data_IF_377867444252
#
_entry.id   IF_377867444252
#
_cell.length_a   1.000
_cell.length_b   1.000
_cell.length_c   1.000
_cell.angle_alpha   90.00
_cell.angle_beta   90.00
_cell.angle_gamma   90.00
#
_symmetry.space_group_name_H-M   'P 1'
#
loop_
_entity.id
_entity.type
_entity.pdbx_description
1 polymer ?
#
# COMPACT_ATOMS: atom_id res chain seq x y z
N UNK A 1 9.57 20.20 38.29
CA UNK A 1 7.74 20.08 38.85
C UNK A 1 7.53 18.69 38.43
N UNK A 2 6.96 17.79 39.21
CA UNK A 2 6.47 16.68 39.18
C UNK A 2 4.81 16.71 38.76
N UNK A 3 4.97 16.01 38.05
CA UNK A 3 3.49 15.56 36.77
C UNK A 3 2.26 15.37 37.40
N UNK A 4 1.07 15.90 37.18
CA UNK A 4 -0.21 15.84 38.03
C UNK A 4 -0.56 14.66 37.44
N UNK A 5 -1.16 14.15 38.99
CA UNK A 5 -1.48 12.69 39.60
C UNK A 5 -2.68 11.92 38.27
N UNK A 6 -3.18 11.02 37.94
CA UNK A 6 -4.00 10.57 37.35
C UNK A 6 -5.66 11.02 37.74
N UNK A 7 -5.92 11.83 37.09
CA UNK A 7 -8.06 11.73 37.55
C UNK A 7 -8.37 10.71 37.49
N UNK A 8 -8.46 9.86 38.59
CA UNK A 8 -9.87 8.41 38.73
C UNK A 8 -10.94 9.66 39.07
N UNK A 9 -11.23 9.56 37.84
CA UNK A 9 -12.64 10.02 37.78
C UNK A 9 -14.15 8.80 37.43
N UNK A 10 -14.27 8.10 38.56
CA UNK A 10 -15.39 6.89 37.99
C UNK A 10 -16.50 7.06 37.87
N UNK A 11 -16.79 7.58 36.70
CA UNK A 11 -18.14 7.94 36.32
C UNK A 11 -18.26 6.30 35.99
N UNK A 12 -19.62 5.66 37.04
CA UNK A 12 -20.25 5.00 36.59
C UNK A 12 -21.38 4.86 35.72
N UNK A 13 -20.79 4.67 34.62
CA UNK A 13 -22.10 4.73 33.79
C UNK A 13 -22.75 3.25 33.79
N UNK A 14 -23.92 3.34 34.45
CA UNK A 14 -24.57 2.02 34.47
C UNK A 14 -25.29 1.87 33.17
N UNK A 15 -24.73 1.15 32.40
CA UNK A 15 -25.17 0.13 31.32
C UNK A 15 -26.04 -0.70 31.92
N UNK A 16 -27.18 -0.36 31.92
CA UNK A 16 -28.71 -1.35 31.62
C UNK A 16 -27.90 -2.87 30.84
N UNK A 17 -28.00 -3.62 30.90
CA UNK A 17 -27.64 -4.66 30.17
C UNK A 17 -29.02 -4.91 29.32
N UNK A 18 -29.31 -4.71 27.95
CA UNK A 18 -30.21 -5.39 26.92
C UNK A 18 -30.39 -6.31 27.75
N UNK A 19 -31.91 -6.94 28.16
CA UNK A 19 -32.16 -7.81 27.73
C UNK A 19 -32.21 -9.30 26.61
N UNK A 20 -31.55 -10.02 26.82
CA UNK A 20 -31.49 -10.76 25.33
C UNK A 20 -32.73 -11.30 25.30
N UNK A 21 -33.35 -10.48 24.09
CA UNK A 21 -34.42 -11.33 23.48
C UNK A 21 -34.81 -10.32 22.39
N UNK A 22 -34.67 -10.97 21.14
CA UNK A 22 -34.38 -10.58 19.74
C UNK A 22 -33.17 -10.29 19.31
N UNK A 23 -32.63 -10.93 18.82
CA UNK A 23 -31.65 -10.59 17.48
C UNK A 23 -31.89 -9.28 16.41
N UNK A 24 -31.62 -8.18 16.76
CA UNK A 24 -31.68 -7.25 15.79
C UNK A 24 -30.99 -8.16 14.39
N UNK A 25 -31.57 -8.50 13.90
CA UNK A 25 -31.53 -9.04 12.29
C UNK A 25 -31.08 -7.81 11.88
N UNK A 26 -29.31 -7.03 11.95
CA UNK A 26 -29.25 -5.71 10.94
C UNK A 26 -29.91 -6.61 9.39
N UNK A 27 -30.77 -6.39 9.47
CA UNK A 27 -31.74 -6.74 7.99
C UNK A 27 -31.02 -5.70 6.53
N UNK A 28 -31.12 -6.56 5.51
CA UNK A 28 -30.42 -5.55 4.64
C UNK A 28 -31.17 -4.64 4.25
N UNK A 29 -31.83 -3.73 5.03
CA UNK A 29 -32.50 -2.21 4.71
C UNK A 29 -31.98 -1.40 3.79
N UNK A 30 -30.71 -1.85 3.19
CA UNK A 30 -29.61 -1.23 2.18
C UNK A 30 -30.00 -1.70 0.79
N UNK A 31 -29.80 -2.75 0.58
CA UNK A 31 -29.92 -3.57 -0.47
C UNK A 31 -28.32 -4.59 -0.27
N UNK A 32 -27.67 -4.18 0.92
CA UNK A 32 -26.21 -4.74 0.40
C UNK A 32 -26.01 -6.02 0.93
N UNK A 33 -25.06 -6.92 0.46
CA UNK A 33 -25.27 -8.34 0.50
C UNK A 33 -24.29 -8.62 1.88
N UNK A 34 -25.19 -9.79 2.30
CA UNK A 34 -24.27 -10.45 3.47
C UNK A 34 -22.81 -11.02 3.05
N UNK A 35 -22.08 -10.80 4.16
CA UNK A 35 -20.42 -10.59 3.84
C UNK A 35 -20.42 -11.95 4.95
N UNK A 36 -19.33 -13.26 3.91
CA UNK A 36 -19.07 -13.37 2.85
C UNK A 36 -20.80 -13.84 1.96
N UNK A 37 -20.33 -12.94 0.84
CA UNK A 37 -22.03 -13.22 -0.04
C UNK A 37 -21.26 -14.68 -0.69
N UNK A 38 -22.60 -15.43 -1.29
CA UNK A 38 -22.78 -17.09 -1.81
C UNK A 38 -21.81 -16.60 -2.69
N UNK A 39 -20.45 -18.02 -3.09
CA UNK A 39 -19.57 -17.83 -4.37
C UNK A 39 -20.65 -17.39 -5.72
N UNK A 40 -19.98 -17.01 -6.44
CA UNK A 40 -20.71 -17.20 -8.06
C UNK A 40 -20.42 -18.15 -8.66
N UNK A 41 -21.39 -18.70 -9.15
CA UNK A 41 -21.19 -20.50 -10.15
C UNK A 41 -19.94 -20.26 -10.98
N UNK A 42 -19.46 -21.11 -11.66
CA UNK A 42 -18.78 -21.50 -12.95
C UNK A 42 -18.22 -20.39 -13.77
N UNK A 43 -17.41 -19.90 -12.73
CA UNK A 43 -16.40 -18.88 -12.65
C UNK A 43 -14.89 -19.30 -13.39
N UNK A 44 -14.37 -18.89 -14.89
CA UNK A 44 -13.33 -19.04 -15.12
C UNK A 44 -12.47 -17.97 -15.49
N UNK A 45 -12.41 -16.91 -15.60
CA UNK A 45 -11.90 -15.66 -16.09
C UNK A 45 -12.83 -14.95 -14.97
N UNK A 46 -11.71 -14.15 -14.29
CA UNK A 46 -11.96 -12.70 -13.43
C UNK A 46 -11.35 -11.88 -13.82
N UNK A 47 -11.81 -10.73 -13.95
CA UNK A 47 -11.00 -9.48 -13.95
C UNK A 47 -10.97 -9.05 -12.82
N UNK A 48 -9.63 -8.28 -12.35
CA UNK A 48 -9.41 -7.46 -10.95
C UNK A 48 -9.02 -5.93 -11.53
N UNK A 49 -9.97 -5.05 -11.77
CA UNK A 49 -9.52 -3.45 -11.62
C UNK A 49 -8.75 -2.82 -10.48
N UNK A 50 -7.19 -2.54 -10.93
CA UNK A 50 -6.89 -2.02 -9.64
C UNK A 50 -5.10 -1.24 -10.23
N UNK A 51 -5.41 0.39 -10.96
CA UNK A 51 -4.60 0.18 -11.22
C UNK A 51 -3.50 1.88 -11.37
N UNK A 52 -3.49 1.51 -9.88
CA UNK A 52 -2.79 2.59 -9.13
C UNK A 52 -1.09 2.05 -9.54
N UNK A 53 -0.45 2.97 -8.02
CA UNK A 53 0.62 2.31 -7.99
C UNK A 53 1.28 1.41 -7.44
N UNK A 54 2.60 0.86 -6.84
CA UNK A 54 3.14 -0.57 -6.07
C UNK A 54 2.62 -0.77 -4.70
N UNK A 55 2.28 0.45 -3.81
CA UNK A 55 1.92 0.38 -2.47
C UNK A 55 0.41 0.29 -2.56
N UNK A 56 -0.18 -0.11 -3.57
CA UNK A 56 -1.63 0.15 -3.56
C UNK A 56 -2.39 -1.39 -4.06
N UNK A 57 -1.39 -1.67 -5.12
CA UNK A 57 -1.85 -3.35 -5.45
C UNK A 57 -0.60 -4.25 -4.31
N UNK A 58 0.11 -3.50 -3.07
CA UNK A 58 0.32 -4.45 -1.95
C UNK A 58 -0.84 -4.83 -1.32
N UNK A 59 -1.41 -3.47 -0.83
CA UNK A 59 -2.65 -3.34 0.09
C UNK A 59 -3.44 -4.31 -0.41
N UNK A 60 -4.29 -4.56 -1.50
CA UNK A 60 -5.10 -4.88 -2.07
C UNK A 60 -4.34 -6.60 -2.17
N UNK A 61 -3.54 -7.22 -2.02
CA UNK A 61 -2.93 -8.37 -2.94
C UNK A 61 -3.44 -9.39 -2.11
N UNK A 62 -3.84 -9.48 -0.28
CA UNK A 62 -4.77 -9.95 0.62
C UNK A 62 -5.89 -10.89 0.32
N UNK A 63 -6.49 -9.54 -0.93
CA UNK A 63 -8.22 -9.84 -1.26
C UNK A 63 -7.93 -10.36 -2.73
N UNK A 64 -6.85 -10.42 -3.81
CA UNK A 64 -6.57 -11.20 -4.52
C UNK A 64 -5.91 -12.60 -4.21
N UNK A 65 -5.25 -12.59 -3.44
CA UNK A 65 -5.58 -14.35 -2.44
C UNK A 65 -6.35 -14.90 -2.14
N UNK A 66 -7.85 -13.90 -1.67
CA UNK A 66 -8.68 -14.62 -1.46
C UNK A 66 -9.28 -15.06 -2.43
N UNK A 67 -9.54 -14.28 -3.48
CA UNK A 67 -10.21 -14.39 -4.94
C UNK A 67 -9.84 -15.77 -5.22
N UNK A 68 -8.15 -15.98 -6.02
CA UNK A 68 -7.70 -17.05 -6.15
C UNK A 68 -8.23 -18.19 -5.79
N UNK A 69 -7.93 -18.34 -4.49
CA UNK A 69 -8.16 -19.43 -3.20
C UNK A 69 -9.81 -19.84 -3.42
N UNK A 70 -10.62 -18.62 -3.86
CA UNK A 70 -11.96 -18.80 -3.88
C UNK A 70 -12.57 -19.54 -5.37
N UNK A 71 -12.05 -19.12 -6.19
CA UNK A 71 -12.06 -19.69 -7.54
C UNK A 71 -10.24 -20.40 -8.04
N UNK A 72 -10.29 -21.43 -7.31
CA UNK A 72 -8.63 -22.13 -8.39
C UNK A 72 -8.53 -22.72 -9.16
N UNK A 73 -9.63 -22.70 -10.46
CA UNK A 73 -9.70 -22.75 -11.06
C UNK A 73 -10.01 -21.89 -12.31
N UNK A 74 -10.00 -20.33 -12.53
CA UNK A 74 -10.19 -19.49 -12.97
C UNK A 74 -8.75 -18.33 -13.11
N UNK A 75 -9.02 -18.28 -14.20
CA UNK A 75 -7.56 -17.23 -14.33
C UNK A 75 -7.81 -15.99 -14.15
N UNK A 76 -7.28 -15.29 -13.63
CA UNK A 76 -7.12 -13.81 -12.55
C UNK A 76 -6.58 -12.68 -13.41
N UNK A 77 -7.10 -11.90 -13.74
CA UNK A 77 -6.61 -11.05 -15.31
C UNK A 77 -6.56 -9.74 -13.83
N UNK A 78 -5.15 -8.89 -13.83
CA UNK A 78 -5.17 -7.25 -13.51
C UNK A 78 -5.12 -6.95 -14.44
N UNK A 79 -6.37 -5.92 -14.44
CA UNK A 79 -6.48 -4.86 -15.32
C UNK A 79 -5.69 -3.85 -14.39
N UNK A 80 -4.41 -3.32 -14.69
CA UNK A 80 -3.41 -2.53 -14.19
C UNK A 80 -2.50 -1.43 -14.92
N UNK A 81 -1.48 -0.96 -14.13
CA UNK A 81 -0.64 -0.53 -14.61
C UNK A 81 0.95 -1.29 -15.16
N UNK A 82 1.58 -0.32 -16.47
CA UNK A 82 2.59 -1.49 -16.64
C UNK A 82 3.45 -2.05 -15.59
N UNK A 83 4.03 -0.90 -14.62
CA UNK A 83 4.83 -1.35 -14.10
C UNK A 83 4.34 -3.13 -12.85
N UNK A 84 3.27 -3.06 -12.95
CA UNK A 84 2.34 -4.37 -12.20
C UNK A 84 3.00 -5.71 -13.24
N UNK A 85 3.06 -5.35 -14.43
CA UNK A 85 3.82 -6.47 -15.58
C UNK A 85 5.30 -6.98 -14.54
N UNK A 86 6.27 -5.88 -15.07
CA UNK A 86 7.60 -6.13 -14.46
C UNK A 86 7.53 -6.91 -12.36
N UNK A 87 6.38 -6.21 -11.53
CA UNK A 87 5.89 -6.65 -10.72
C UNK A 87 6.03 -8.19 -10.54
N UNK A 88 5.03 -8.78 -11.26
CA UNK A 88 4.34 -9.97 -11.06
C UNK A 88 5.51 -10.71 -12.03
N UNK A 89 6.60 -10.99 -12.84
CA UNK A 89 6.80 -11.45 -13.94
C UNK A 89 7.90 -12.49 -13.04
N UNK A 90 7.32 -13.85 -13.46
CA UNK A 90 8.31 -15.10 -13.14
C UNK A 90 8.45 -15.24 -11.85
N UNK A 91 6.91 -14.81 -10.91
CA UNK A 91 7.19 -14.95 -9.59
C UNK A 91 5.10 -15.44 -9.44
N UNK A 92 5.74 -16.65 -8.51
CA UNK A 92 3.89 -16.87 -8.17
C UNK A 92 3.18 -15.81 -7.28
N UNK A 93 1.92 -15.28 -8.24
CA UNK A 93 1.28 -14.71 -7.84
C UNK A 93 -0.22 -15.58 -7.58
N UNK A 94 -1.23 -14.66 -6.69
CA UNK A 94 -2.54 -14.52 -7.11
C UNK A 94 -3.28 -13.90 -8.52
N UNK A 95 -2.58 -13.47 -9.20
CA UNK A 95 -2.71 -12.82 -10.65
C UNK A 95 -2.07 -14.00 -11.61
N UNK A 96 -2.81 -14.54 -12.99
CA UNK A 96 -1.66 -14.92 -13.80
C UNK A 96 -1.73 -14.13 -15.02
N UNK A 97 -2.01 -13.18 -15.47
CA UNK A 97 -2.15 -12.44 -16.23
C UNK A 97 -2.10 -10.81 -15.69
N UNK A 98 -1.31 -9.65 -16.39
CA UNK A 98 -1.63 -8.20 -15.76
C UNK A 98 -2.04 -7.80 -17.45
N UNK A 99 -3.01 -6.88 -17.81
CA UNK A 99 -3.35 -6.07 -18.51
C UNK A 99 -3.43 -4.80 -18.54
N UNK A 100 -3.23 -3.54 -19.10
CA UNK A 100 -2.40 -2.72 -18.81
C UNK A 100 -3.80 -1.54 -19.01
N UNK A 101 -4.51 -0.85 -18.20
CA UNK A 101 -5.35 -0.02 -18.55
C UNK A 101 -4.76 1.39 -19.04
N UNK A 102 -5.62 1.62 -20.57
CA UNK A 102 -5.35 2.91 -20.74
C UNK A 102 -5.13 4.48 -19.73
N UNK A 103 -4.47 5.16 -20.27
CA UNK A 103 -4.70 6.80 -19.69
C UNK A 103 -5.75 7.21 -19.59
N UNK A 104 -6.41 7.58 -18.36
CA UNK A 104 -7.65 8.00 -18.20
C UNK A 104 -7.94 8.62 -16.94
N UNK A 105 -8.78 9.62 -16.52
CA UNK A 105 -9.05 10.44 -15.69
C UNK A 105 -9.78 9.49 -14.29
N UNK A 106 -8.60 9.72 -12.92
CA UNK A 106 -8.89 8.88 -11.80
C UNK A 106 -9.40 7.10 -11.68
N UNK A 107 -8.80 7.40 -13.21
CA UNK A 107 -8.61 5.15 -13.04
C UNK A 107 -6.86 5.49 -13.35
N UNK A 108 -6.52 5.63 -14.62
CA UNK A 108 -5.16 5.56 -14.67
C UNK A 108 -4.40 6.90 -14.70
N UNK A 109 -3.32 7.46 -14.09
CA UNK A 109 -3.27 8.62 -14.26
C UNK A 109 -1.49 8.47 -14.48
N UNK A 110 -0.87 9.49 -16.05
CA UNK A 110 0.46 9.27 -16.18
C UNK A 110 1.09 10.55 -16.72
N UNK A 111 2.24 10.57 -17.43
CA UNK A 111 2.45 11.72 -17.69
C UNK A 111 2.60 12.46 -19.44
N UNK A 112 1.72 11.41 -19.93
CA UNK A 112 1.54 11.14 -21.39
C UNK A 112 -0.30 11.47 -21.13
N UNK A 113 -0.72 11.99 -22.52
CA UNK A 113 -1.78 12.51 -22.67
C UNK A 113 -2.74 10.99 -22.31
N UNK A 114 -3.99 11.27 -21.72
CA UNK A 114 -5.48 10.68 -21.42
C UNK A 114 -5.60 9.94 -22.91
N UNK A 115 -5.92 8.97 -23.17
CA UNK A 115 -6.58 8.24 -24.11
C UNK A 115 -7.83 8.84 -24.40
N UNK A 116 -8.00 8.51 -25.62
CA UNK A 116 -9.25 8.98 -26.28
C UNK A 116 -10.45 8.36 -25.76
N UNK A 117 -11.67 8.71 -26.25
CA UNK A 117 -13.07 7.97 -25.63
C UNK A 117 -12.97 6.93 -26.64
N UNK A 118 -12.46 6.51 -28.34
CA UNK A 118 -12.23 5.67 -29.10
C UNK A 118 -11.30 4.53 -28.89
N UNK A 119 -10.45 4.73 -28.33
CA UNK A 119 -9.33 4.16 -27.75
C UNK A 119 -9.70 3.06 -26.68
N UNK A 120 -10.01 3.90 -25.66
CA UNK A 120 -10.82 3.14 -24.27
C UNK A 120 -11.90 2.57 -25.07
N UNK A 121 -12.65 2.82 -25.58
CA UNK A 121 -13.86 2.28 -26.15
C UNK A 121 -13.45 0.75 -27.21
N UNK A 122 -12.33 0.86 -27.42
CA UNK A 122 -11.46 -0.57 -28.85
C UNK A 122 -10.56 -0.90 -27.52
N UNK A 123 -10.33 -0.52 -26.55
CA UNK A 123 -9.72 -1.83 -25.25
C UNK A 123 -10.78 -2.62 -24.90
N UNK A 124 -12.02 -1.51 -24.47
CA UNK A 124 -13.16 -2.28 -23.50
C UNK A 124 -13.64 -3.44 -24.62
N UNK A 125 -13.59 -3.10 -25.67
CA UNK A 125 -14.73 -3.93 -26.17
C UNK A 125 -13.11 -5.32 -26.46
N UNK A 126 -12.47 -4.94 -26.30
CA UNK A 126 -11.34 -6.63 -26.37
C UNK A 126 -11.00 -6.93 -25.50
N UNK A 127 -11.28 -6.25 -23.98
CA UNK A 127 -11.76 -6.87 -22.85
C UNK A 127 -13.09 -7.55 -23.03
N UNK A 128 -14.25 -7.22 -23.31
CA UNK A 128 -15.45 -8.15 -23.32
C UNK A 128 -15.60 -9.35 -24.51
N UNK A 129 -14.82 -9.08 -25.18
CA UNK A 129 -14.75 -10.32 -26.18
C UNK A 129 -13.95 -11.47 -25.46
N UNK A 130 -12.73 -11.37 -24.47
CA UNK A 130 -12.70 -12.19 -23.45
C UNK A 130 -13.39 -13.04 -22.57
N UNK A 131 -14.56 -12.37 -22.63
CA UNK A 131 -15.81 -13.38 -21.35
C UNK A 131 -15.41 -13.39 -20.20
N UNK A 132 -15.78 -12.20 -19.55
CA UNK A 132 -15.38 -12.68 -18.27
C UNK A 132 -16.70 -13.05 -17.18
N UNK A 133 -16.54 -14.02 -16.35
CA UNK A 133 -17.29 -14.02 -15.49
C UNK A 133 -17.71 -13.52 -14.08
N UNK A 134 -16.56 -12.53 -13.92
CA UNK A 134 -16.38 -12.05 -12.56
C UNK A 134 -15.30 -10.91 -12.93
N UNK A 135 -15.75 -9.70 -12.56
CA UNK A 135 -15.04 -8.41 -12.87
C UNK A 135 -15.51 -7.58 -11.23
N UNK A 136 -13.77 -7.34 -10.96
CA UNK A 136 -13.91 -6.80 -9.39
C UNK A 136 -13.19 -5.86 -9.57
N UNK A 137 -14.16 -4.42 -8.94
CA UNK A 137 -13.27 -3.01 -9.04
C UNK A 137 -12.48 -3.06 -7.41
N UNK A 138 -11.10 -3.27 -7.01
CA UNK A 138 -10.55 -2.69 -6.18
C UNK A 138 -9.47 -1.17 -6.50
N UNK A 139 -10.57 0.10 -6.48
CA UNK A 139 -9.83 0.84 -7.19
C UNK A 139 -10.30 2.14 -6.76
N UNK A 140 -10.24 2.90 -5.54
CA UNK A 140 -11.24 3.92 -5.00
C UNK A 140 -12.41 3.57 -5.05
N UNK A 141 -13.26 4.72 -4.79
CA UNK A 141 -14.96 5.24 -4.63
C UNK A 141 -15.60 4.48 -5.45
N UNK A 142 -15.19 4.24 -6.90
CA UNK A 142 -15.70 3.72 -8.15
C UNK A 142 -16.55 4.81 -8.98
N UNK A 143 -16.75 6.15 -8.84
CA UNK A 143 -16.88 7.20 -9.99
C UNK A 143 -16.39 6.90 -10.96
N UNK A 144 -15.46 6.58 -11.52
CA UNK A 144 -14.84 6.33 -12.68
C UNK A 144 -14.51 5.40 -12.55
N UNK A 145 -14.02 4.50 -12.17
CA UNK A 145 -13.75 3.16 -11.88
C UNK A 145 -14.53 2.05 -12.34
N UNK A 146 -16.11 2.45 -11.38
CA UNK A 146 -16.83 1.09 -11.84
C UNK A 146 -17.69 1.40 -13.23
N UNK A 147 -17.54 2.78 -14.05
CA UNK A 147 -17.58 3.14 -15.08
C UNK A 147 -17.04 2.42 -16.18
N UNK A 148 -15.72 2.29 -15.87
CA UNK A 148 -14.73 1.50 -17.23
C UNK A 148 -15.48 -0.51 -16.48
N UNK A 149 -15.59 -0.56 -15.14
CA UNK A 149 -15.48 -1.78 -14.83
C UNK A 149 -16.89 -2.06 -15.40
N UNK A 150 -18.27 -1.86 -15.77
CA UNK A 150 -19.46 -2.29 -16.15
C UNK A 150 -19.52 -2.52 -17.83
N UNK A 151 -18.21 -1.77 -18.42
CA UNK A 151 -18.01 -1.55 -20.09
C UNK A 151 -17.50 -2.85 -19.88
N UNK A 152 -16.91 -3.85 -19.63
CA UNK A 152 -16.03 -4.88 -19.61
C UNK A 152 -17.13 -6.14 -19.97
N UNK A 153 -18.44 -6.05 -19.59
CA UNK A 153 -19.74 -6.51 -19.90
C UNK A 153 -19.90 -8.11 -19.24
N UNK A 154 -18.79 -8.23 -18.40
CA UNK A 154 -18.70 -9.78 -16.96
C UNK A 154 -20.00 -9.97 -16.41
N UNK A 155 -20.05 -11.10 -16.73
CA UNK A 155 -21.19 -11.69 -16.01
C UNK A 155 -21.75 -11.55 -14.71
N UNK A 156 -20.68 -11.11 -13.86
CA UNK A 156 -21.23 -10.53 -12.45
C UNK A 156 -20.33 -9.67 -12.33
N UNK A 157 -20.75 -8.30 -11.95
CA UNK A 157 -19.54 -7.13 -11.89
C UNK A 157 -19.43 -6.84 -9.84
N UNK A 158 -18.46 -6.57 -9.35
CA UNK A 158 -18.70 -6.35 -7.88
C UNK A 158 -17.51 -5.31 -7.66
N UNK A 159 -17.51 -4.64 -6.70
CA UNK A 159 -16.24 -3.19 -6.16
C UNK A 159 -17.42 -2.11 -5.03
N UNK A 160 -16.29 -1.65 -4.90
CA UNK A 160 -16.94 -0.43 -3.61
C UNK A 160 -17.86 0.78 -4.38
N UNK A 161 -18.44 1.10 -3.85
CA UNK A 161 -19.19 2.55 -4.62
C UNK A 161 -19.43 3.58 -3.32
N UNK A 162 -19.30 4.81 -4.23
CA UNK A 162 -19.71 6.26 -3.09
C UNK A 162 -21.15 5.93 -3.66
N UNK A 163 -21.48 7.19 -2.73
CA UNK A 163 -23.22 7.03 -3.25
C UNK A 163 -23.51 7.66 -4.33
N UNK A 164 -22.64 8.57 -4.84
CA UNK A 164 -22.72 8.87 -6.72
C UNK A 164 -22.00 7.79 -7.85
N UNK A 165 -21.58 7.03 -7.29
CA UNK A 165 -20.77 6.08 -8.04
C UNK A 165 -22.10 5.21 -8.54
N UNK A 166 -21.77 4.73 -9.82
CA UNK A 166 -22.02 3.51 -10.69
C UNK A 166 -22.50 2.21 -9.98
N UNK A 167 -23.06 1.07 -9.63
CA UNK A 167 -23.36 0.59 -8.52
C UNK A 167 -23.11 -1.46 -9.08
N UNK A 168 -21.97 -1.26 -9.09
CA UNK A 168 -21.62 -3.09 -9.91
C UNK A 168 -23.04 -4.02 -9.19
N UNK A 169 -23.23 -5.18 -9.68
CA UNK A 169 -24.33 -6.14 -9.04
C UNK A 169 -24.46 -6.27 -7.88
N UNK A 170 -23.13 -7.10 -7.34
CA UNK A 170 -22.76 -6.61 -5.83
C UNK A 170 -21.82 -5.85 -5.27
N UNK A 171 -21.99 -5.05 -4.33
CA UNK A 171 -20.90 -3.86 -3.95
C UNK A 171 -21.50 -3.55 -2.24
N UNK A 172 -19.94 -2.66 -1.95
CA UNK A 172 -19.98 -2.71 -0.53
C UNK A 172 -19.53 -1.08 -0.07
N UNK A 173 -20.25 -0.36 0.49
CA UNK A 173 -20.17 1.37 0.76
C UNK A 173 -18.82 1.63 0.92
N UNK A 174 -18.28 2.63 -0.36
CA UNK A 174 -16.99 3.43 0.12
C UNK A 174 -16.91 4.35 1.25
N UNK A 175 -16.36 3.70 2.04
CA UNK A 175 -16.09 4.93 2.96
C UNK A 175 -14.79 5.53 3.53
N UNK A 176 -14.68 6.89 3.73
CA UNK A 176 -13.44 7.35 3.89
C UNK A 176 -12.89 6.65 5.17
N UNK A 177 -11.30 7.08 5.36
CA UNK A 177 -10.35 6.14 6.66
C UNK A 177 -11.05 4.51 7.04
N UNK A 178 -11.55 4.06 6.15
CA UNK A 178 -11.01 2.57 6.33
C UNK A 178 -10.10 2.38 5.62
N UNK A 179 -9.14 1.37 6.79
CA UNK A 179 -7.95 0.74 6.07
C UNK A 179 -7.81 -0.06 4.78
N UNK A 180 -7.57 0.32 3.38
CA UNK A 180 -7.46 -0.26 2.02
C UNK A 180 -7.80 -1.61 1.77
N UNK A 181 -6.43 -2.04 2.74
CA UNK A 181 -6.70 -4.06 2.66
C UNK A 181 -7.96 -4.41 3.14
N UNK A 182 -8.59 -4.22 4.61
CA UNK A 182 -9.80 -4.40 4.95
C UNK A 182 -11.47 -4.37 3.79
N UNK A 183 -11.04 -2.77 3.66
CA UNK A 183 -12.25 -2.35 1.97
C UNK A 183 -11.90 -3.52 1.32
N UNK A 184 -10.85 -3.55 0.52
CA UNK A 184 -10.52 -4.59 -0.51
C UNK A 184 -11.31 -6.19 0.06
N UNK A 185 -10.84 -6.46 0.89
CA UNK A 185 -11.12 -8.13 1.81
C UNK A 185 -12.58 -7.95 1.47
N UNK A 186 -13.63 -6.84 2.15
CA UNK A 186 -14.88 -6.98 1.92
C UNK A 186 -15.53 -6.90 0.36
N UNK A 187 -14.55 -6.05 -0.78
CA UNK A 187 -15.11 -6.41 -1.54
C UNK A 187 -14.40 -7.75 -2.29
N UNK A 188 -14.25 -8.45 -1.85
CA UNK A 188 -13.83 -9.81 -2.05
C UNK A 188 -14.81 -10.63 -1.30
N UNK A 189 -15.09 -10.62 -0.32
CA UNK A 189 -15.98 -10.99 0.67
C UNK A 189 -17.45 -11.39 -0.03
N UNK A 190 -18.09 -9.83 -0.85
CA UNK A 190 -18.83 -9.56 -1.90
C UNK A 190 -19.08 -10.43 -2.88
N UNK A 191 -17.62 -10.89 -3.61
CA UNK A 191 -17.53 -12.15 -4.57
C UNK A 191 -17.59 -13.16 -3.64
N UNK A 192 -17.99 -13.24 -2.81
CA UNK A 192 -17.86 -14.62 -2.17
C UNK A 192 -16.32 -14.95 -1.55
N UNK A 193 -15.55 -14.52 -1.85
CA UNK A 193 -14.28 -14.77 -1.25
C UNK A 193 -14.28 -14.65 0.40
N UNK A 194 -13.47 -16.11 1.04
CA UNK A 194 -12.99 -15.35 2.64
C UNK A 194 -11.66 -15.24 2.99
N UNK A 195 -11.32 -14.05 3.45
CA UNK A 195 -9.99 -13.98 3.84
C UNK A 195 -9.57 -14.75 5.04
N UNK A 196 -8.05 -14.78 4.63
CA UNK A 196 -7.24 -15.52 5.47
C UNK A 196 -5.97 -15.17 6.03
N UNK A 197 -5.43 -13.88 5.97
CA UNK A 197 -4.56 -12.98 6.13
C UNK A 197 -5.30 -11.61 5.44
N UNK A 198 -4.33 -10.55 6.49
CA UNK A 198 -4.39 -9.54 6.09
C UNK A 198 -2.69 -8.81 5.90
N UNK A 199 -1.78 -9.32 6.35
CA UNK A 199 -0.54 -9.15 5.30
C UNK A 199 -0.29 -9.44 3.81
N UNK A 200 0.05 -8.43 3.46
CA UNK A 200 0.23 -8.76 1.97
C UNK A 200 1.63 -9.60 1.58
N UNK A 201 1.84 -10.17 0.96
CA UNK A 201 3.11 -11.24 0.19
C UNK A 201 3.23 -10.99 -0.99
N UNK A 202 4.40 -10.95 -1.59
CA UNK A 202 5.24 -10.70 -2.49
C UNK A 202 6.50 -11.91 -2.37
N UNK A 203 6.62 -12.91 -3.70
CA UNK A 203 7.64 -13.70 -3.54
C UNK A 203 8.78 -13.07 -3.71
N UNK A 204 9.73 -13.55 -3.90
CA UNK A 204 11.12 -12.87 -3.68
C UNK A 204 11.65 -14.44 -4.69
N UNK A 205 12.44 -13.76 -5.95
CA UNK A 205 12.78 -14.65 -7.03
C UNK A 205 14.09 -14.81 -7.01
N UNK A 206 15.06 -16.31 -6.95
CA UNK A 206 16.49 -16.14 -6.99
C UNK A 206 16.93 -14.89 -8.34
N UNK A 207 15.90 -14.32 -8.65
CA UNK A 207 16.64 -13.66 -10.09
C UNK A 207 16.28 -12.34 -9.55
N UNK A 208 15.76 -11.76 -8.58
CA UNK A 208 15.76 -10.58 -7.75
C UNK A 208 16.51 -10.73 -6.88
N UNK A 209 17.38 -11.44 -5.98
CA UNK A 209 18.50 -11.51 -5.58
C UNK A 209 19.65 -11.38 -6.34
N UNK A 210 19.62 -12.18 -7.49
CA UNK A 210 20.71 -11.84 -8.18
C UNK A 210 21.11 -10.35 -8.93
N UNK A 211 19.60 -9.73 -9.37
CA UNK A 211 19.55 -8.45 -10.01
C UNK A 211 20.46 -7.70 -8.30
N UNK A 212 19.71 -7.53 -7.85
CA UNK A 212 19.81 -6.89 -5.83
C UNK A 212 21.58 -6.59 -5.67
N UNK A 213 22.43 -7.84 -6.13
CA UNK A 213 23.25 -8.11 -6.27
C UNK A 213 24.75 -7.68 -6.89
N UNK A 214 23.79 -7.59 -8.40
CA UNK A 214 25.03 -6.56 -9.44
C UNK A 214 24.73 -5.49 -9.04
N UNK A 215 23.43 -5.02 -8.20
CA UNK A 215 23.94 -3.30 -7.84
C UNK A 215 24.28 -2.77 -6.33
N UNK A 216 23.98 -3.90 -5.84
CA UNK A 216 24.20 -3.57 -4.08
C UNK A 216 25.27 -4.97 -4.12
N UNK A 217 26.52 -4.85 -4.30
CA UNK A 217 26.90 -6.12 -3.59
C UNK A 217 26.69 -6.83 -2.40
N UNK A 218 26.84 -8.31 -2.41
CA UNK A 218 26.65 -8.41 -0.77
C UNK A 218 27.57 -7.67 0.07
N UNK A 219 27.56 -7.97 1.56
CA UNK A 219 28.71 -7.83 2.25
C UNK A 219 27.72 -8.41 3.79
N UNK A 220 29.14 -8.32 4.93
CA UNK A 220 29.15 -9.07 6.12
C UNK A 220 28.30 -8.49 6.76
N UNK A 221 27.81 -6.90 7.10
CA UNK A 221 27.41 -6.43 8.00
C UNK A 221 25.62 -6.21 7.34
N UNK A 222 24.80 -6.35 8.72
CA UNK A 222 23.42 -6.27 8.47
C UNK A 222 23.04 -4.89 7.74
N UNK A 223 22.37 -5.30 6.64
CA UNK A 223 21.62 -4.30 5.85
C UNK A 223 20.81 -3.42 6.38
N UNK A 224 21.10 -1.99 6.33
CA UNK A 224 20.05 -1.01 6.21
C UNK A 224 19.44 -0.09 5.14
N UNK A 225 18.66 -0.50 4.93
CA UNK A 225 18.08 0.54 3.24
C UNK A 225 17.58 1.37 3.69
N UNK A 226 17.84 2.63 3.49
CA UNK A 226 16.71 3.78 3.14
C UNK A 226 16.22 4.57 1.88
N UNK A 227 15.22 4.85 2.26
CA UNK A 227 14.41 5.31 1.10
C UNK A 227 13.40 6.75 1.36
N UNK A 228 14.54 7.70 0.86
CA UNK A 228 13.30 8.99 1.21
C UNK A 228 12.44 9.86 0.23
N UNK A 229 12.31 8.99 -0.50
CA UNK A 229 11.47 8.93 -1.25
C UNK A 229 9.62 8.67 -1.04
N UNK A 230 8.69 9.57 -1.43
CA UNK A 230 7.24 9.35 -1.66
C UNK A 230 6.44 9.94 -2.87
N UNK A 231 5.76 9.60 -3.46
CA UNK A 231 4.99 9.92 -4.72
C UNK A 231 3.94 11.96 -4.27
N UNK A 232 4.13 11.80 -2.86
CA UNK A 232 3.62 13.11 -2.74
C UNK A 232 4.65 13.42 -1.74
N UNK A 233 5.11 14.72 -2.41
CA UNK A 233 6.48 15.51 -1.42
C UNK A 233 6.09 15.38 -0.14
N UNK A 234 4.79 15.82 0.08
CA UNK A 234 4.59 16.45 1.64
C UNK A 234 4.29 14.96 2.51
N UNK A 235 4.31 13.60 2.13
CA UNK A 235 4.52 12.51 2.96
C UNK A 235 6.40 12.06 3.12
N UNK A 236 7.06 12.87 2.51
CA UNK A 236 8.40 12.60 2.68
C UNK A 236 9.06 13.25 4.24
N UNK A 237 9.37 12.71 4.54
CA UNK A 237 10.38 13.10 6.43
C UNK A 237 11.80 13.70 6.00
N UNK A 238 11.79 14.89 6.56
CA UNK A 238 12.84 15.52 6.49
C UNK A 238 13.92 14.59 6.19
N UNK A 239 14.81 14.66 5.09
CA UNK A 239 15.91 13.99 4.82
C UNK A 239 17.56 13.66 5.51
N UNK A 240 17.55 14.86 5.96
CA UNK A 240 18.72 14.86 6.58
C UNK A 240 18.47 14.53 8.50
N UNK A 241 16.89 14.40 8.23
CA UNK A 241 16.75 13.62 9.83
C UNK A 241 16.89 12.06 9.35
N UNK A 242 16.73 11.64 8.01
CA UNK A 242 16.76 10.37 8.03
C UNK A 242 17.93 9.97 8.29
N UNK A 243 19.15 10.93 7.28
CA UNK A 243 20.24 10.65 7.77
C UNK A 243 20.93 10.68 8.92
N UNK A 244 20.35 11.59 9.90
CA UNK A 244 20.92 11.46 11.36
C UNK A 244 20.29 9.97 12.09
N UNK A 245 19.31 9.50 11.54
CA UNK A 245 18.79 8.08 12.20
C UNK A 245 19.50 7.15 11.69
N UNK A 246 19.67 6.93 10.03
CA UNK A 246 20.93 6.13 9.43
C UNK A 246 22.11 5.93 10.13
N UNK A 247 22.71 7.05 10.50
CA UNK A 247 23.82 7.46 11.06
C UNK A 247 23.99 6.85 12.14
N UNK A 248 22.63 6.30 13.45
CA UNK A 248 22.96 5.84 14.54
C UNK A 248 23.04 4.57 14.68
N UNK A 249 22.44 4.03 13.43
CA UNK A 249 22.56 2.34 13.02
C UNK A 249 24.13 2.40 12.55
N UNK A 250 24.40 3.05 11.72
CA UNK A 250 25.58 2.84 11.15
C UNK A 250 26.61 2.61 12.39
N UNK A 251 26.26 3.46 13.07
CA UNK A 251 27.52 3.10 14.72
C UNK A 251 26.87 1.92 15.47
N UNK A 252 26.04 1.16 14.92
CA UNK A 252 25.27 -0.06 15.51
C UNK A 252 26.09 -1.23 14.79
N UNK A 253 27.03 -0.77 13.66
CA UNK A 253 27.37 -1.91 12.51
C UNK A 253 26.34 -2.02 11.68
N UNK A 254 25.19 -1.13 11.34
CA UNK A 254 24.70 -1.09 10.13
C UNK A 254 25.50 -0.58 8.71
N UNK A 255 25.37 -1.68 7.53
CA UNK A 255 25.70 -1.60 6.33
C UNK A 255 24.55 -0.90 5.80
N UNK A 256 24.58 0.99 5.24
CA UNK A 256 23.90 1.56 5.07
C UNK A 256 23.49 1.87 3.74
N UNK A 257 22.48 1.52 2.89
CA UNK A 257 22.29 1.89 1.38
C UNK A 257 21.20 3.01 1.47
N UNK A 258 21.35 3.79 0.76
CA UNK A 258 20.35 5.05 0.24
C UNK A 258 19.50 4.76 -0.98
N UNK A 259 18.67 4.34 -1.28
CA UNK A 259 17.90 3.92 -2.88
C UNK A 259 16.87 4.83 -2.97
N UNK A 260 16.88 5.74 -4.43
CA UNK A 260 16.00 6.34 -4.95
C UNK A 260 16.07 6.04 -6.34
N UNK A 261 14.26 6.52 -6.96
CA UNK A 261 14.49 6.67 -8.16
C UNK A 261 15.14 7.53 -8.83
N UNK A 262 15.16 7.27 -10.33
CA UNK A 262 16.05 8.48 -11.05
C UNK A 262 15.93 9.92 -10.74
N UNK A 263 14.33 10.36 -10.21
CA UNK A 263 13.72 11.64 -10.26
C UNK A 263 14.31 11.92 -8.54
N UNK A 264 14.79 11.42 -7.66
CA UNK A 264 15.18 11.47 -6.51
C UNK A 264 16.92 11.78 -5.80
N UNK A 265 17.58 11.76 -7.17
CA UNK A 265 18.96 12.20 -6.40
C UNK A 265 19.46 13.26 -5.46
N UNK A 266 18.34 13.85 -5.78
CA UNK A 266 18.85 15.42 -4.29
C UNK A 266 18.55 14.89 -3.00
N UNK A 267 17.13 13.44 -3.03
CA UNK A 267 16.64 13.69 -1.69
C UNK A 267 18.19 12.36 -1.45
N UNK A 268 18.65 12.06 -1.81
CA UNK A 268 19.58 10.99 -1.14
C UNK A 268 20.87 11.39 -1.33
N UNK A 269 21.36 12.56 -1.65
CA UNK A 269 21.91 13.29 -1.24
C UNK A 269 21.73 13.86 -0.39
N UNK A 270 21.10 14.70 0.44
CA UNK A 270 20.38 15.05 1.78
C UNK A 270 20.61 14.04 2.73
N UNK A 271 19.95 13.14 2.14
CA UNK A 271 20.16 12.11 3.37
C UNK A 271 21.80 11.49 3.60
N UNK A 272 22.33 11.71 2.38
CA UNK A 272 23.75 11.25 2.76
C UNK A 272 24.37 12.26 3.42
N UNK A 273 23.92 13.59 3.20
CA UNK A 273 24.74 14.97 3.91
C UNK A 273 24.28 15.06 5.41
N UNK A 274 23.13 14.17 5.62
CA UNK A 274 22.69 13.72 7.13
C UNK A 274 23.58 12.88 7.93
N UNK A 275 24.73 12.42 7.40
CA UNK A 275 25.44 11.38 7.98
C UNK A 275 26.70 11.93 7.66
N UNK A 276 27.83 11.53 8.89
CA UNK A 276 28.85 11.46 9.20
C UNK A 276 29.85 10.81 8.27
N UNK A 277 29.36 9.82 7.85
CA UNK A 277 29.63 8.75 7.31
C UNK A 277 29.35 8.39 6.00
N UNK A 278 30.13 8.69 4.71
CA UNK A 278 29.37 8.70 3.41
C UNK A 278 28.76 7.03 3.16
N UNK A 279 27.29 6.93 3.05
CA UNK A 279 26.49 5.41 2.75
C UNK A 279 26.79 4.97 1.36
N UNK A 280 26.28 4.21 0.95
CA UNK A 280 26.39 3.78 -0.43
C UNK A 280 25.00 3.95 -0.93
N UNK A 281 25.08 4.22 -2.53
CA UNK A 281 23.91 5.32 -2.60
C UNK A 281 23.49 4.13 -4.27
N UNK A 282 22.19 4.01 -4.09
CA UNK A 282 21.53 3.34 -5.60
C UNK A 282 20.41 4.00 -5.58
N UNK A 283 20.78 5.07 -6.80
CA UNK A 283 19.78 6.20 -7.51
C UNK A 283 19.47 5.82 -8.93
N UNK A 284 18.25 5.31 -9.73
CA UNK A 284 18.13 4.98 -10.75
C UNK A 284 18.60 3.65 -11.33
N UNK A 285 19.09 2.91 -10.12
CA UNK A 285 19.84 2.39 -10.87
C UNK A 285 19.09 0.39 -10.65
N UNK A 286 18.28 0.89 -9.63
CA UNK A 286 17.68 -0.45 -9.41
C UNK A 286 16.27 -0.50 -10.27
N UNK A 287 15.95 -1.37 -10.88
CA UNK A 287 14.74 -2.17 -11.47
C UNK A 287 14.28 -2.11 -10.21
N UNK A 288 12.88 -3.26 -10.97
CA UNK A 288 11.66 -3.51 -9.69
C UNK A 288 12.44 -5.46 -8.99
N UNK A 289 12.61 -5.54 -9.74
CA UNK A 289 13.33 -7.14 -9.38
C UNK A 289 14.19 -6.80 -8.44
N UNK A 290 15.73 -5.74 -8.80
CA UNK A 290 16.25 -5.49 -7.86
C UNK A 290 16.12 -5.20 -6.78
N UNK A 291 14.65 -3.85 -6.98
CA UNK A 291 14.67 -3.34 -5.81
C UNK A 291 14.19 -4.33 -4.37
N UNK A 292 12.98 -5.36 -5.04
CA UNK A 292 12.31 -6.32 -4.53
C UNK A 292 13.77 -7.24 -3.99
N UNK A 293 14.92 -7.37 -4.25
CA UNK A 293 15.21 -8.41 -3.50
C UNK A 293 16.71 -7.74 -2.85
N UNK A 294 16.84 -6.40 -3.36
CA UNK A 294 17.25 -5.24 -2.14
C UNK A 294 16.82 -5.32 -0.54
N UNK A 295 15.70 -5.16 -0.99
CA UNK A 295 14.65 -4.78 -0.08
C UNK A 295 14.29 -6.69 0.54
N UNK A 296 14.32 -7.82 0.07
CA UNK A 296 14.41 -8.75 0.74
C UNK A 296 15.44 -8.67 1.60
N UNK A 297 17.06 -8.79 1.23
CA UNK A 297 18.28 -8.48 2.13
C UNK A 297 18.39 -7.19 2.95
N UNK A 298 17.46 -6.81 3.27
CA UNK A 298 18.03 -5.74 4.18
C UNK A 298 17.28 -5.98 5.42
N UNK A 299 17.69 -6.05 6.62
CA UNK A 299 17.44 -6.34 8.36
C UNK A 299 16.73 -5.29 8.65
N UNK A 300 16.56 -4.68 7.95
CA UNK A 300 15.73 -3.17 8.28
C UNK A 300 15.56 -2.32 7.00
N UNK A 301 14.44 -1.87 6.88
CA UNK A 301 14.20 -0.52 5.88
C UNK A 301 13.41 0.63 6.25
N UNK A 302 13.90 1.84 6.16
CA UNK A 302 13.85 2.98 6.63
C UNK A 302 13.35 3.89 6.11
N UNK A 303 12.52 4.94 6.35
CA UNK A 303 11.88 5.54 5.11
C UNK A 303 10.54 5.89 5.52
N UNK A 304 9.57 6.63 4.32
CA UNK A 304 8.17 6.86 4.63
C UNK A 304 6.91 6.14 4.17
N UNK A 305 5.84 6.87 4.24
CA UNK A 305 4.97 5.82 3.44
C UNK A 305 4.87 5.49 1.88
N UNK A 306 5.76 4.98 1.62
CA UNK A 306 5.99 4.78 -0.01
C UNK A 306 5.45 3.13 -0.44
N UNK A 307 5.81 3.20 -2.00
CA UNK A 307 5.95 1.97 -2.38
C UNK A 307 6.64 1.17 -2.31
N UNK A 308 8.22 1.48 -2.33
CA UNK A 308 8.66 0.84 -1.71
C UNK A 308 8.88 0.21 -0.05
N UNK A 309 8.26 1.23 0.95
CA UNK A 309 8.21 0.87 2.25
C UNK A 309 6.56 -0.57 2.36
N UNK A 310 5.99 -0.09 1.44
CA UNK A 310 5.00 -1.67 1.01
C UNK A 310 5.46 -2.62 0.58
N UNK A 311 6.54 -3.09 -0.29
CA UNK A 311 6.99 -3.82 -0.94
C UNK A 311 8.34 -4.86 0.32
N UNK A 312 8.55 -3.78 1.02
CA UNK A 312 9.37 -4.13 1.97
C UNK A 312 8.70 -5.15 3.50
N UNK A 313 7.67 -4.48 3.65
CA UNK A 313 6.57 -5.69 4.38
C UNK A 313 6.14 -6.63 3.77
N UNK A 314 5.90 -6.72 2.70
CA UNK A 314 5.57 -7.55 1.58
C UNK A 314 6.00 -9.06 1.61
N UNK A 315 7.88 -8.30 1.67
CA UNK A 315 8.63 -9.77 1.11
C UNK A 315 9.32 -9.92 2.60
N UNK A 316 8.55 -9.96 3.78
CA UNK A 316 8.87 -9.71 5.09
C UNK A 316 10.20 -8.90 5.99
N UNK A 317 10.69 -7.92 5.35
CA UNK A 317 11.38 -6.68 5.99
C UNK A 317 10.96 -5.84 7.15
N UNK A 318 11.17 -5.77 8.35
CA UNK A 318 11.16 -5.16 9.27
C UNK A 318 10.86 -3.65 8.61
N UNK A 319 10.38 -2.71 8.74
CA UNK A 319 10.10 -1.50 8.37
C UNK A 319 9.85 -0.63 9.53
N UNK A 320 10.59 0.58 9.49
CA UNK A 320 10.24 2.61 10.28
C UNK A 320 9.89 2.99 9.00
N UNK A 321 8.72 3.84 9.46
CA UNK A 321 8.19 4.57 8.55
C UNK A 321 7.41 5.83 9.10
N UNK A 322 7.87 6.97 8.62
CA UNK A 322 6.80 8.19 8.89
C UNK A 322 5.95 8.53 7.71
N UNK A 323 4.93 8.23 8.43
CA UNK A 323 2.75 8.93 8.17
C UNK A 323 2.75 10.23 8.06
N UNK A 324 1.71 10.88 7.47
CA UNK A 324 0.76 11.43 7.64
C UNK A 324 -0.36 10.86 8.37
N UNK A 325 -1.27 11.65 9.63
CA UNK A 325 -2.38 11.34 10.00
C UNK A 325 -3.19 10.59 9.27
N UNK A 326 -3.50 11.10 7.70
CA UNK A 326 -4.39 10.39 6.67
C UNK A 326 -4.41 9.41 5.92
N UNK A 327 -2.78 9.43 5.97
CA UNK A 327 -2.13 7.82 5.07
C UNK A 327 -2.39 7.03 6.40
N UNK A 328 -2.60 6.89 7.40
CA UNK A 328 -2.50 5.82 8.52
C UNK A 328 -3.47 5.23 8.64
N UNK A 329 -4.72 5.73 8.77
CA UNK A 329 -5.59 4.78 8.55
C UNK A 329 -5.98 4.08 7.57
N UNK A 330 -5.38 4.67 6.77
CA UNK A 330 -5.66 3.86 4.76
C UNK A 330 -4.56 2.64 4.41
N UNK A 331 -3.45 2.65 4.95
CA UNK A 331 -2.51 1.93 4.20
C UNK A 331 -1.31 2.16 4.84
N UNK A 332 -1.63 1.80 6.35
CA UNK A 332 -0.36 1.72 6.94
C UNK A 332 -0.27 0.24 7.75
N UNK A 333 1.06 -0.42 8.29
CA UNK A 333 0.94 -1.83 8.35
C UNK A 333 -0.39 -2.35 9.59
N UNK A 334 -1.26 -3.33 9.54
CA UNK A 334 -2.08 -3.70 9.99
C UNK A 334 -1.29 -4.46 11.26
N UNK A 335 -0.06 -5.05 10.90
CA UNK A 335 0.66 -5.62 12.17
C UNK A 335 1.72 -4.76 12.51
N UNK A 336 2.03 -4.68 13.73
CA UNK A 336 2.99 -3.68 13.85
C UNK A 336 4.29 -4.93 14.75
N UNK A 337 4.18 -5.78 15.07
CA UNK A 337 5.88 -6.55 15.49
C UNK A 337 6.93 -6.51 14.37
N UNK A 338 6.67 -6.32 13.43
CA UNK A 338 7.92 -5.98 12.59
C UNK A 338 7.36 -4.67 11.49
N UNK A 339 7.17 -3.79 12.26
CA UNK A 339 6.81 -2.40 11.50
C UNK A 339 6.36 -1.73 12.80
N UNK A 340 7.22 -0.23 12.55
CA UNK A 340 7.15 0.76 13.49
C UNK A 340 6.54 2.23 12.06
N UNK A 341 5.72 2.96 13.56
CA UNK A 341 4.92 3.56 11.83
C UNK A 341 5.03 4.97 13.01
N UNK A 342 5.53 5.84 13.05
CA UNK A 342 5.67 7.47 13.31
C UNK A 342 4.76 8.15 12.63
N UNK A 343 3.79 9.23 13.23
CA UNK A 343 2.67 9.81 12.94
C UNK A 343 3.14 11.00 13.01
N UNK A 344 3.14 11.99 12.16
CA UNK A 344 2.74 13.42 11.79
C UNK A 344 1.18 13.40 12.16
N UNK A 345 0.84 14.08 13.71
CA UNK A 345 -0.65 14.34 13.52
C UNK A 345 -1.28 15.46 12.98
N UNK A 346 0.06 16.76 12.87
CA UNK A 346 -0.22 17.84 12.43
C UNK A 346 -0.90 17.78 11.07
N UNK A 347 0.43 17.18 10.29
CA UNK A 347 -0.23 16.90 8.96
C UNK A 347 -0.17 17.83 7.99
N UNK A 348 0.55 19.35 8.02
CA UNK A 348 0.37 20.86 7.96
C UNK A 348 1.51 21.08 7.05
N UNK A 349 1.72 22.00 5.97
CA UNK A 349 2.50 22.29 5.29
C UNK A 349 3.60 23.15 5.96
N UNK A 350 5.05 23.05 5.61
CA UNK A 350 6.12 23.81 6.77
C UNK A 350 5.43 24.97 6.31
N UNK A 351 5.36 25.49 5.71
CA UNK A 351 5.58 26.98 4.71
C UNK A 351 4.23 27.53 5.51
N UNK A 352 2.87 27.17 4.39
CA UNK A 352 1.58 28.12 4.74
C UNK A 352 0.29 27.01 6.04
N UNK A 353 1.32 25.77 6.60
CA UNK A 353 0.26 25.45 7.18
C UNK A 353 -0.66 24.27 6.60
N UNK A 354 -0.97 24.65 5.80
CA UNK A 354 -1.84 23.73 4.54
C UNK A 354 -1.63 22.15 4.87
N UNK A 355 -3.17 21.60 5.90
CA UNK A 355 -3.12 20.50 5.80
C UNK A 355 -3.38 19.41 4.88
N UNK A 356 -2.80 18.51 4.37
CA UNK A 356 -2.49 16.98 3.44
C UNK A 356 -4.08 16.97 3.03
N UNK A 357 -5.28 16.66 3.77
CA UNK A 357 -6.31 16.26 3.64
C UNK A 357 -7.07 18.49 3.18
N UNK A 358 -6.77 18.70 3.32
CA UNK A 358 -7.44 20.32 2.76
C UNK A 358 -6.87 20.66 1.58
N UNK A 359 -6.45 19.96 0.59
CA UNK A 359 -5.84 20.20 -0.69
C UNK A 359 -4.24 20.28 -0.78
N UNK A 360 -3.82 20.86 -1.83
CA UNK A 360 -2.45 20.90 -2.45
C UNK A 360 -2.14 22.62 -2.33
N UNK A 361 -1.23 22.99 -1.84
CA UNK A 361 -0.95 24.37 -1.61
C UNK A 361 0.45 24.62 -2.35
N UNK A 362 1.00 23.43 -3.52
CA UNK A 362 2.26 23.98 -4.85
C UNK A 362 3.58 24.12 -3.89
N UNK A 363 3.62 23.73 -2.43
CA UNK A 363 4.99 24.39 -1.52
C UNK A 363 6.09 22.60 -1.79
N UNK A 364 5.03 21.52 -1.70
CA UNK A 364 6.03 20.66 -2.61
C UNK A 364 6.50 20.48 -0.83
N UNK A 365 6.44 21.39 0.36
CA UNK A 365 6.98 20.98 1.48
C UNK A 365 6.42 19.96 2.68
N UNK A 366 7.67 18.89 3.41
CA UNK A 366 6.80 18.08 4.07
C UNK A 366 6.14 18.28 5.26
N UNK A 367 4.86 17.77 5.06
CA UNK A 367 3.63 17.56 5.95
C UNK A 367 4.20 16.39 6.94
N UNK A 368 5.53 15.70 7.01
CA UNK A 368 5.81 15.36 8.62
C UNK A 368 6.93 15.45 9.85
N UNK A 369 7.29 16.91 8.95
CA UNK A 369 8.48 17.90 9.72
C UNK A 369 8.23 17.78 11.52
N UNK A 370 6.79 17.93 11.77
CA UNK A 370 6.66 17.99 12.89
C UNK A 370 6.84 16.73 14.22
N UNK A 371 7.20 15.16 13.22
CA UNK A 371 7.96 14.33 13.73
C UNK A 371 9.31 14.08 14.81
N UNK A 372 9.37 13.69 15.48
CA UNK A 372 10.69 14.10 16.26
C UNK A 372 11.48 13.20 15.89
N UNK A 373 12.77 13.44 15.78
CA UNK A 373 14.05 13.08 14.82
C UNK A 373 14.34 11.68 16.37
N UNK A 374 14.04 12.11 17.50
CA UNK A 374 14.71 10.98 18.68
C UNK A 374 13.23 10.13 18.50
N UNK A 375 11.91 10.37 18.37
CA UNK A 375 10.87 9.42 18.46
C UNK A 375 11.44 7.88 17.20
N UNK A 376 11.79 8.36 15.93
CA UNK A 376 11.89 7.83 14.95
C UNK A 376 13.51 7.15 14.99
N UNK A 377 14.21 7.79 15.69
CA UNK A 377 15.53 6.98 16.53
C UNK A 377 14.88 5.95 17.37
N UNK A 378 14.48 5.65 18.53
CA UNK A 378 14.12 4.86 19.06
C UNK A 378 13.96 4.09 18.56
N UNK A 379 12.55 4.47 18.28
CA UNK A 379 11.68 3.66 17.41
C UNK A 379 12.96 1.92 16.31
N UNK A 380 13.39 3.13 15.17
CA UNK A 380 14.59 2.38 14.18
C UNK A 380 15.68 1.33 15.65
N UNK A 381 16.40 2.22 16.78
CA UNK A 381 17.05 1.11 17.36
C UNK A 381 16.04 0.00 17.71
N UNK A 382 14.91 0.13 18.49
CA UNK A 382 14.40 -1.08 18.87
C UNK A 382 13.95 -2.06 18.21
N UNK A 383 13.65 -1.63 16.82
CA UNK A 383 13.24 -2.83 15.81
C UNK A 383 14.90 -3.20 15.16
N UNK A 384 15.59 -2.56 15.35
CA UNK A 384 16.97 -2.73 14.58
C UNK A 384 17.26 -4.04 15.54
N UNK A 385 17.68 -3.65 16.94
CA UNK A 385 18.03 -4.82 17.66
C UNK A 385 17.24 -5.95 18.18
N UNK A 386 15.86 -5.96 18.03
CA UNK A 386 14.77 -6.74 17.80
C UNK A 386 15.40 -7.39 16.39
N UNK A 387 15.34 -6.96 15.53
CA UNK A 387 15.52 -8.19 14.32
C UNK A 387 16.99 -8.67 14.33
N UNK A 388 18.20 -8.29 14.91
CA UNK A 388 19.16 -8.63 14.79
C UNK A 388 19.35 -10.00 16.08
N UNK A 389 18.38 -9.77 17.12
CA UNK A 389 19.08 -10.88 18.30
C UNK A 389 17.65 -12.06 17.65
N UNK A 390 16.56 -12.07 16.70
CA UNK A 390 16.08 -13.42 15.99
C UNK A 390 17.04 -13.62 14.34
N UNK A 391 17.99 -13.08 14.20
CA UNK A 391 18.81 -13.65 13.08
C UNK A 391 20.06 -14.78 13.51
#
# INVERSE_FOLDING_TARGET
>A
MPLPDPVTSAARCSLMAPTVGSRAVIGPALGLPALPAPPVPDVRRIAVLRANGLGDYVVAEPALAALHRAYPDAEVTLLGAGHHEALLAGRRSPVDRVVTVPLMPGVRVGPDEDASEDEVEAWCAARRAEGYDLAVQMHGGGRNSNKLLLRLGARVTVGAATPDAPRPDRWVPYWPYQHDTVRWLEVAAAAGARATRVEPRVEVTPADLEASRAVVPPGDAPLLVVHPGATDARRCYPEERLGAVAQDLADRGARVVVAGGPGEADRVARVAAGMRDAPETAVGTLDLPALIGLLARASLVLGNDSGPRHLAGAVGTPTVAVFTYANLADVAPLTRVWHRVLVSWHGGCQVCGLRVLEGWCGHGASATHDVDVAEVREAAVDLWDQTLATM
#
